data_IF_772963578990
#
_entry.id   IF_772963578990
#
_cell.length_a   1.000
_cell.length_b   1.000
_cell.length_c   1.000
_cell.angle_alpha   90.00
_cell.angle_beta   90.00
_cell.angle_gamma   90.00
#
_symmetry.space_group_name_H-M   'P 1'
#
loop_
_entity.id
_entity.type
_entity.pdbx_description
1 polymer ?
#
# COMPACT_ATOMS: atom_id res chain seq x y z
N UNK A 1 -17.85 -13.98 3.54
CA UNK A 1 -17.34 -14.40 4.78
C UNK A 1 -16.35 -13.18 4.88
N UNK A 2 -15.99 -12.77 6.05
CA UNK A 2 -15.39 -11.24 6.59
C UNK A 2 -13.85 -11.40 5.87
N UNK A 3 -13.29 -10.70 5.65
CA UNK A 3 -11.84 -10.44 4.95
C UNK A 3 -10.92 -9.49 5.89
N UNK A 4 -9.98 -9.49 6.33
CA UNK A 4 -9.17 -8.08 6.85
C UNK A 4 -8.46 -7.55 5.50
N UNK A 5 -8.50 -6.52 5.34
CA UNK A 5 -8.49 -5.89 3.93
C UNK A 5 -7.41 -4.82 4.30
N UNK A 6 -6.28 -4.55 3.93
CA UNK A 6 -4.59 -3.54 4.02
C UNK A 6 -5.20 -2.54 3.11
N UNK A 7 -5.63 -1.31 3.20
CA UNK A 7 -5.41 -0.38 2.45
C UNK A 7 -4.39 0.94 2.47
N UNK A 8 -3.38 0.86 1.20
CA UNK A 8 -2.28 1.94 1.23
C UNK A 8 -2.08 2.70 0.54
N UNK A 9 -2.54 3.92 0.79
CA UNK A 9 -2.47 4.92 0.28
C UNK A 9 -1.40 5.80 0.40
N UNK A 10 -1.26 7.02 -1.05
CA UNK A 10 -0.22 7.59 -1.85
C UNK A 10 -0.39 8.86 -1.89
N UNK A 11 -1.49 9.69 -1.19
CA UNK A 11 -1.63 10.84 -1.29
C UNK A 11 -1.07 11.64 -0.34
N UNK A 12 -0.53 12.72 -0.35
CA UNK A 12 -0.51 13.72 0.64
C UNK A 12 -1.91 14.35 0.96
N UNK A 13 -2.41 14.79 0.24
CA UNK A 13 -4.04 15.34 0.07
C UNK A 13 -5.15 14.67 1.09
N UNK A 14 -5.42 14.96 2.23
CA UNK A 14 -6.47 14.46 3.10
C UNK A 14 -7.64 15.46 2.42
N UNK A 15 -7.85 16.25 1.47
CA UNK A 15 -8.93 16.39 0.79
C UNK A 15 -9.33 16.45 -0.87
N UNK A 16 -8.41 15.35 -1.03
CA UNK A 16 -7.91 14.96 -2.57
C UNK A 16 -9.18 14.31 -2.91
N UNK A 17 -8.78 13.45 -4.41
CA UNK A 17 -9.89 12.89 -4.67
C UNK A 17 -9.56 11.50 -4.71
N UNK A 18 -8.66 10.90 -4.85
CA UNK A 18 -7.85 9.64 -4.13
C UNK A 18 -9.01 9.53 -2.69
N UNK A 19 -8.80 10.46 -1.94
CA UNK A 19 -8.51 10.24 -0.66
C UNK A 19 -9.87 10.35 -0.47
N UNK A 20 -10.79 10.56 -1.38
CA UNK A 20 -12.56 10.58 -1.14
C UNK A 20 -12.85 9.10 -1.98
N UNK A 21 -12.61 8.54 -2.45
CA UNK A 21 -12.23 7.40 -3.25
C UNK A 21 -11.84 6.08 -2.27
N UNK A 22 -10.99 6.38 -1.66
CA UNK A 22 -10.51 5.84 -0.30
C UNK A 22 -11.73 5.73 0.53
N UNK A 23 -11.80 6.66 1.03
CA UNK A 23 -12.99 6.69 2.32
C UNK A 23 -14.30 5.93 1.70
N UNK A 24 -14.45 6.03 0.46
CA UNK A 24 -16.57 5.89 0.05
C UNK A 24 -15.58 3.72 0.10
N UNK A 25 -14.59 3.80 -0.41
CA UNK A 25 -14.35 2.34 -0.39
C UNK A 25 -14.09 1.47 0.78
N UNK A 26 -13.43 2.32 1.92
CA UNK A 26 -13.40 1.33 3.53
C UNK A 26 -14.91 1.55 4.02
N UNK A 27 -15.52 1.97 3.70
CA UNK A 27 -16.74 2.26 4.14
C UNK A 27 -17.41 1.56 3.75
N UNK A 28 -17.64 0.77 2.61
CA UNK A 28 -18.29 -0.18 1.93
C UNK A 28 -18.17 -1.23 2.44
N UNK A 29 -16.69 -1.37 2.50
CA UNK A 29 -15.82 -2.48 2.46
C UNK A 29 -16.28 -3.21 4.47
N UNK A 30 -16.48 -1.87 5.06
CA UNK A 30 -16.66 -2.34 6.75
C UNK A 30 -18.55 -2.36 6.85
N UNK A 31 -19.15 -1.67 5.91
CA UNK A 31 -20.59 -1.86 6.15
C UNK A 31 -20.90 -3.12 5.33
N UNK A 32 -20.27 -3.76 4.49
CA UNK A 32 -19.98 -5.63 4.42
C UNK A 32 -19.45 -6.62 5.44
N UNK A 33 -19.04 -5.64 6.72
CA UNK A 33 -18.50 -7.02 8.02
C UNK A 33 -16.83 -7.02 7.77
N UNK A 34 -16.49 -6.33 6.86
CA UNK A 34 -14.79 -6.77 6.29
C UNK A 34 -14.19 -6.05 7.57
N UNK A 35 -12.54 -6.11 7.71
CA UNK A 35 -11.83 -5.33 8.61
C UNK A 35 -11.06 -4.83 7.89
N UNK A 36 -10.75 -3.41 7.82
CA UNK A 36 -9.82 -2.73 7.41
C UNK A 36 -8.96 -1.66 8.24
N UNK A 37 -8.09 -2.14 7.69
CA UNK A 37 -6.57 -1.39 8.04
C UNK A 37 -6.02 -0.17 7.08
N UNK A 38 -6.01 0.64 7.33
CA UNK A 38 -5.32 1.53 6.43
C UNK A 38 -4.41 2.18 6.78
N UNK A 39 -3.19 2.30 5.76
CA UNK A 39 -2.02 3.16 6.09
C UNK A 39 -1.99 4.27 4.81
N UNK A 40 -1.63 5.33 5.75
CA UNK A 40 -1.74 6.93 4.61
C UNK A 40 -0.01 6.60 4.52
N UNK A 41 0.78 6.35 3.65
CA UNK A 41 1.86 6.52 3.47
C UNK A 41 3.30 7.16 3.05
N UNK A 42 2.07 8.89 2.59
CA UNK A 42 2.82 10.01 2.71
C UNK A 42 2.63 11.00 4.18
N UNK A 43 2.14 10.09 5.17
CA UNK A 43 2.17 10.85 6.32
C UNK A 43 3.03 9.86 7.20
N UNK A 44 4.00 8.66 6.47
CA UNK A 44 4.62 8.17 7.02
C UNK A 44 5.83 8.55 6.72
N UNK A 45 6.74 7.90 7.80
CA UNK A 45 8.59 8.19 7.15
C UNK A 45 8.50 6.04 6.76
N UNK A 46 8.69 6.40 5.20
CA UNK A 46 9.22 4.78 4.87
C UNK A 46 10.10 5.59 3.34
N UNK A 47 11.46 5.13 3.91
CA UNK A 47 12.36 5.50 2.67
C UNK A 47 12.54 4.28 1.88
N UNK A 48 13.32 4.43 0.90
CA UNK A 48 13.02 3.32 -0.16
C UNK A 48 14.40 1.99 0.32
N UNK A 49 13.96 1.13 0.07
CA UNK A 49 13.96 -0.19 0.26
C UNK A 49 15.97 -0.16 -0.03
N UNK A 50 17.27 -0.44 0.68
CA UNK A 50 18.51 -0.56 0.32
C UNK A 50 19.18 -1.93 0.03
N UNK A 51 18.09 -2.43 -0.27
CA UNK A 51 18.51 -4.28 -0.63
C UNK A 51 19.53 -4.97 0.42
N UNK A 52 19.70 -4.62 1.43
CA UNK A 52 20.27 -5.06 2.16
C UNK A 52 20.31 -6.32 3.10
N UNK A 53 19.52 -7.10 2.42
CA UNK A 53 19.30 -8.60 2.49
C UNK A 53 19.04 -8.79 4.58
N UNK A 54 19.02 -7.75 5.05
CA UNK A 54 18.54 -8.02 6.57
C UNK A 54 17.28 -8.45 7.09
N UNK A 55 16.50 -8.58 6.20
CA UNK A 55 15.35 -8.36 6.66
C UNK A 55 14.78 -9.09 7.85
N UNK A 56 14.07 -9.05 8.53
CA UNK A 56 13.49 -9.54 9.89
C UNK A 56 14.55 -10.49 10.35
N UNK A 57 15.76 -9.74 10.01
CA UNK A 57 17.08 -10.42 10.93
C UNK A 57 16.75 -10.06 12.69
N UNK A 58 16.13 -8.86 12.95
CA UNK A 58 16.09 -7.98 13.84
C UNK A 58 14.59 -7.96 14.76
N UNK A 59 14.31 -9.27 14.19
CA UNK A 59 12.64 -9.02 14.56
C UNK A 59 11.62 -8.40 13.96
N UNK A 60 12.33 -7.14 13.54
CA UNK A 60 11.56 -6.23 12.24
C UNK A 60 11.43 -6.42 10.67
N UNK A 61 10.31 -6.32 10.17
CA UNK A 61 10.61 -6.73 8.78
C UNK A 61 11.17 -6.02 8.12
N UNK A 62 11.66 -4.75 8.35
CA UNK A 62 12.78 -3.45 7.68
C UNK A 62 13.98 -3.70 8.70
N UNK A 63 14.77 -4.00 9.06
CA UNK A 63 16.08 -3.62 9.78
C UNK A 63 16.13 -1.90 9.95
N UNK A 64 16.29 -1.59 9.47
CA UNK A 64 16.08 0.24 9.48
C UNK A 64 14.69 0.54 10.60
N UNK A 65 14.55 1.62 11.02
CA UNK A 65 13.68 2.02 12.25
C UNK A 65 13.06 3.22 11.43
N UNK A 66 11.23 2.16 10.68
CA UNK A 66 10.85 2.97 9.69
C UNK A 66 9.25 2.28 9.41
N UNK A 67 8.50 3.74 9.50
CA UNK A 67 7.25 2.96 9.95
C UNK A 67 6.43 2.14 8.62
N UNK A 68 7.32 1.65 7.62
CA UNK A 68 7.38 0.09 7.06
C UNK A 68 6.49 -0.81 8.19
N UNK A 69 7.75 -0.87 9.40
CA UNK A 69 7.60 -1.77 10.36
C UNK A 69 6.26 -2.00 10.63
N UNK A 70 5.11 -0.65 10.98
CA UNK A 70 3.74 -0.75 11.68
C UNK A 70 3.03 -1.58 10.80
N UNK A 71 2.85 -1.70 9.46
CA UNK A 71 2.41 -2.33 8.60
C UNK A 71 2.54 -3.36 8.32
N UNK A 72 3.87 -3.80 8.29
CA UNK A 72 3.83 -5.41 7.10
C UNK A 72 3.59 -6.31 8.27
N UNK A 73 3.33 -6.52 9.37
CA UNK A 73 2.16 -7.49 9.91
C UNK A 73 0.55 -7.63 9.30
N UNK A 74 0.59 -6.03 9.17
CA UNK A 74 -0.78 -6.44 8.56
C UNK A 74 -1.23 -6.83 7.30
N UNK A 75 0.01 -6.80 7.10
CA UNK A 75 0.37 -6.81 5.03
C UNK A 75 -0.11 -8.09 4.81
N UNK A 76 0.97 -8.98 5.96
CA UNK A 76 1.18 -10.50 6.14
C UNK A 76 -0.01 -11.29 6.62
N UNK A 77 -0.82 -10.71 7.57
CA UNK A 77 -2.33 -11.17 7.79
C UNK A 77 -3.81 -10.89 6.82
N UNK A 78 -2.98 -10.25 6.20
CA UNK A 78 -4.43 -9.79 4.79
C UNK A 78 -4.55 -10.57 3.96
N UNK A 79 -6.17 -10.75 3.65
CA UNK A 79 -6.45 -11.20 2.60
C UNK A 79 -6.93 -10.36 1.29
N UNK A 80 -6.91 -9.42 1.64
CA UNK A 80 -6.38 -8.57 0.24
C UNK A 80 -5.67 -7.06 0.52
N UNK A 81 -4.69 -6.61 -0.17
CA UNK A 81 -4.03 -5.32 -0.22
C UNK A 81 -4.68 -4.65 -1.19
N UNK A 82 -5.27 -3.26 -0.89
CA UNK A 82 -5.77 -2.06 -2.14
C UNK A 82 -4.87 -1.06 -2.08
N UNK A 83 -4.47 -0.62 -3.38
CA UNK A 83 -3.36 0.57 -3.18
C UNK A 83 -4.06 1.86 -3.81
N UNK A 84 -4.36 2.57 -3.21
CA UNK A 84 -5.00 4.17 -3.52
C UNK A 84 -4.19 5.48 -3.47
N UNK A 85 -3.85 5.43 -4.87
CA UNK A 85 -3.21 6.21 -5.05
C UNK A 85 -3.43 7.35 -6.42
N UNK A 86 -3.03 8.57 -6.54
CA UNK A 86 -2.99 9.78 -7.49
C UNK A 86 -2.02 9.54 -8.45
N UNK A 87 -2.19 9.44 -10.02
CA UNK A 87 -0.83 9.62 -10.83
C UNK A 87 -0.37 10.40 -10.76
N UNK A 88 1.22 10.33 -10.21
CA UNK A 88 2.24 11.63 -10.51
C UNK A 88 3.30 11.31 -11.53
N UNK A 89 3.33 12.24 -12.36
CA UNK A 89 4.10 12.03 -13.22
C UNK A 89 4.13 10.75 -14.57
N UNK A 90 2.91 10.19 -14.67
CA UNK A 90 2.78 9.26 -15.02
C UNK A 90 3.15 7.64 -14.22
N UNK A 91 3.37 7.98 -12.95
CA UNK A 91 3.59 6.81 -12.08
C UNK A 91 3.19 6.69 -10.71
N UNK A 92 3.22 6.13 -10.19
CA UNK A 92 3.18 6.19 -8.74
C UNK A 92 3.56 7.10 -7.74
N UNK A 93 3.38 7.91 -6.78
CA UNK A 93 4.03 9.03 -5.71
C UNK A 93 4.98 8.43 -5.32
N UNK A 94 6.09 8.62 -5.23
CA UNK A 94 7.30 8.18 -4.37
C UNK A 94 7.17 7.60 -3.02
N UNK A 95 5.78 8.21 -2.45
CA UNK A 95 5.42 7.28 -1.12
C UNK A 95 5.45 6.00 -1.04
N UNK A 96 3.68 6.24 -1.59
CA UNK A 96 3.58 4.35 -1.62
C UNK A 96 4.58 3.25 -2.54
N UNK A 97 5.60 4.08 -3.37
CA UNK A 97 6.72 2.86 -3.80
C UNK A 97 7.52 2.35 -3.08
N UNK A 98 7.84 3.47 -1.95
CA UNK A 98 8.44 3.23 -0.65
C UNK A 98 8.09 1.86 0.05
N UNK A 99 7.11 1.81 0.10
CA UNK A 99 6.31 0.67 0.58
C UNK A 99 6.13 -0.40 -0.17
N UNK A 100 5.82 -0.22 -1.53
CA UNK A 100 5.90 -1.37 -2.33
C UNK A 100 7.51 -2.03 -2.46
N UNK A 101 8.51 -1.72 -2.42
CA UNK A 101 9.62 -2.09 -2.45
C UNK A 101 10.13 -2.35 -1.48
N UNK A 102 9.81 -2.15 -0.41
CA UNK A 102 9.83 -2.59 0.80
C UNK A 102 9.12 -4.26 1.47
N UNK A 103 7.92 -4.40 0.63
CA UNK A 103 7.50 -5.79 0.48
C UNK A 103 8.42 -6.94 -0.04
N UNK A 104 9.52 -6.40 -0.58
CA UNK A 104 10.43 -7.34 -0.84
C UNK A 104 10.75 -8.29 0.52
N UNK A 105 10.78 -7.55 1.61
CA UNK A 105 11.28 -7.82 2.58
C UNK A 105 10.96 -9.32 3.22
N UNK A 106 9.53 -9.71 2.48
CA UNK A 106 8.38 -10.74 3.33
C UNK A 106 9.33 -12.25 2.26
N UNK A 107 9.98 -11.39 0.55
CA UNK A 107 10.80 -12.83 -0.18
C UNK A 107 12.05 -13.36 0.67
N UNK A 108 12.95 -11.82 0.58
CA UNK A 108 13.66 -12.26 1.78
C UNK A 108 13.61 -13.23 2.62
N UNK A 109 12.74 -12.99 3.50
CA UNK A 109 12.11 -14.00 5.29
C UNK A 109 11.69 -15.08 4.78
N UNK A 110 11.03 -15.69 3.59
CA UNK A 110 10.34 -16.57 3.18
C UNK A 110 9.12 -16.51 3.49
N UNK A 111 8.44 -15.27 3.53
CA UNK A 111 7.07 -15.23 3.75
C UNK A 111 6.32 -15.41 3.11
N UNK A 112 4.87 -16.03 3.07
CA UNK A 112 4.09 -15.81 1.72
C UNK A 112 3.25 -14.60 1.33
N UNK A 113 3.23 -14.01 1.12
CA UNK A 113 2.72 -13.03 0.45
C UNK A 113 1.73 -13.48 -0.93
N UNK A 114 1.87 -14.69 -1.77
CA UNK A 114 0.95 -15.25 -2.80
C UNK A 114 -0.31 -15.39 -2.94
N UNK A 115 -1.11 -15.52 -3.31
CA UNK A 115 -2.63 -15.63 -3.26
C UNK A 115 -3.58 -14.76 -2.53
N UNK A 116 -3.17 -13.56 -2.31
CA UNK A 116 -3.99 -12.59 -1.77
C UNK A 116 -4.34 -11.56 -2.65
N UNK A 117 -5.72 -11.52 -2.36
CA UNK A 117 -6.48 -10.33 -3.55
C UNK A 117 -5.62 -9.30 -3.56
N UNK A 118 -5.58 -8.37 -4.60
CA UNK A 118 -4.94 -7.16 -4.59
C UNK A 118 -5.79 -6.57 -4.98
N UNK A 119 -6.20 -4.83 -5.29
CA UNK A 119 -6.93 -3.75 -5.76
C UNK A 119 -5.90 -2.74 -6.32
N UNK A 120 -6.40 -1.87 -6.86
CA UNK A 120 -5.66 -0.77 -7.68
C UNK A 120 -7.27 0.12 -7.41
N UNK A 121 -6.71 1.46 -6.35
CA UNK A 121 -7.88 2.75 -7.03
C UNK A 121 -6.87 3.91 -7.65
N UNK A 122 -7.30 4.25 -8.55
CA UNK A 122 -6.74 5.46 -9.06
C UNK A 122 -6.94 6.77 -9.60
N UNK A 123 -6.94 7.87 -9.53
CA UNK A 123 -7.36 9.12 -10.41
C UNK A 123 -6.21 9.63 -11.13
N UNK A 124 -6.44 10.54 -11.89
CA UNK A 124 -5.50 11.22 -12.79
C UNK A 124 -6.45 13.28 -12.97
N UNK A 125 -5.72 13.88 -13.26
CA UNK A 125 -6.14 15.05 -14.12
C UNK A 125 -6.52 15.10 -15.50
N UNK A 126 -5.93 14.22 -16.26
CA UNK A 126 -5.86 13.49 -17.12
C UNK A 126 -7.75 13.12 -17.83
N UNK A 127 -7.71 13.26 -18.93
CA UNK A 127 -9.07 12.53 -19.77
C UNK A 127 -8.44 11.27 -20.62
N UNK A 128 -7.58 11.09 -20.40
CA UNK A 128 -6.81 9.80 -21.48
C UNK A 128 -6.34 8.95 -20.23
N UNK A 129 -6.94 8.21 -20.34
CA UNK A 129 -6.56 6.94 -19.60
C UNK A 129 -5.12 5.81 -19.65
N UNK A 130 -4.46 6.38 -20.69
CA UNK A 130 -3.47 5.87 -20.86
C UNK A 130 -2.00 6.54 -19.66
N UNK A 131 -2.29 7.89 -19.07
CA UNK A 131 -1.31 7.95 -18.24
C UNK A 131 -1.47 7.38 -16.99
N UNK A 132 -2.69 6.14 -16.68
CA UNK A 132 -2.92 5.76 -15.74
C UNK A 132 -1.85 3.89 -15.84
N UNK A 133 -0.99 4.13 -17.08
CA UNK A 133 -0.53 2.50 -17.27
C UNK A 133 0.96 2.34 -16.38
N UNK A 134 1.19 3.46 -15.77
CA UNK A 134 2.15 3.32 -15.13
C UNK A 134 1.94 3.17 -13.39
N UNK A 135 0.86 3.25 -13.48
CA UNK A 135 0.31 2.64 -12.05
C UNK A 135 0.03 1.05 -12.22
N UNK A 136 -0.05 0.33 -13.41
CA UNK A 136 -0.67 -0.97 -13.46
C UNK A 136 0.76 -1.81 -12.99
N UNK A 137 0.50 -1.94 -11.95
CA UNK A 137 1.45 -3.06 -11.68
C UNK A 137 1.64 -4.90 -11.81
#
# INVERSE_FOLDING_TARGET
MSKKIVVITGSPRKNGNSFAMTEAFIKAAEDKGHTVTRFDAAMKQVGGCHACETCFKTGKACSFDDDFNMIAPAILEADAVVFSTPVYWYSIPAQIKGVIDKMYSFCVAGKEIAGKECAVITCCEENDLSVMDGVRI
#
